data_IF_540565886576
#
_entry.id   IF_540565886576
#
_cell.length_a   1.000
_cell.length_b   1.000
_cell.length_c   1.000
_cell.angle_alpha   90.00
_cell.angle_beta   90.00
_cell.angle_gamma   90.00
#
_symmetry.space_group_name_H-M   'P 1'
#
loop_
_entity.id
_entity.type
_entity.pdbx_description
1 polymer ?
#
# COMPACT_ATOMS: atom_id res chain seq x y z
N UNK A 1 -0.41 -6.09 -28.79
CA UNK A 1 -0.01 -7.57 -28.24
C UNK A 1 -1.83 -8.24 -27.84
N UNK A 2 -2.22 -9.44 -28.61
CA UNK A 2 -3.73 -10.16 -27.29
C UNK A 2 -3.73 -11.44 -27.17
N UNK A 3 -3.98 -11.92 -25.91
CA UNK A 3 -3.58 -13.06 -25.75
C UNK A 3 -4.91 -13.95 -26.32
N UNK A 4 -4.52 -15.23 -26.49
CA UNK A 4 -5.63 -16.10 -27.00
C UNK A 4 -6.81 -16.57 -26.45
N UNK A 5 -6.38 -16.42 -24.80
CA UNK A 5 -7.44 -16.72 -23.66
C UNK A 5 -6.98 -16.04 -22.90
N UNK A 6 -8.33 -15.52 -21.71
CA UNK A 6 -8.17 -14.31 -20.87
C UNK A 6 -9.40 -14.85 -19.67
N UNK A 7 -9.02 -15.19 -18.66
CA UNK A 7 -9.60 -15.44 -17.55
C UNK A 7 -9.73 -13.76 -16.61
N UNK A 8 -10.83 -13.77 -15.94
CA UNK A 8 -11.37 -13.06 -15.10
C UNK A 8 -11.52 -13.65 -13.93
N UNK A 9 -11.06 -13.34 -12.97
CA UNK A 9 -11.62 -13.71 -11.71
C UNK A 9 -11.75 -12.81 -10.38
N UNK A 10 -12.72 -12.85 -9.81
CA UNK A 10 -13.25 -12.30 -8.51
C UNK A 10 -14.08 -12.88 -7.56
N UNK A 11 -13.78 -12.31 -6.08
CA UNK A 11 -15.42 -12.59 -5.48
C UNK A 11 -16.43 -11.81 -5.49
N UNK A 12 -17.74 -12.94 -5.22
CA UNK A 12 -18.58 -12.40 -5.45
C UNK A 12 -19.56 -10.99 -4.32
N UNK A 13 -18.28 -11.17 -3.16
CA UNK A 13 -18.83 -10.70 -1.81
C UNK A 13 -17.25 -10.13 -1.27
N UNK A 14 -17.36 -9.52 -0.22
CA UNK A 14 -16.10 -9.27 0.76
C UNK A 14 -15.24 -8.29 -0.04
N UNK A 15 -15.48 -7.22 -0.35
CA UNK A 15 -14.54 -6.79 -1.61
C UNK A 15 -14.71 -5.17 -0.39
N UNK A 16 -13.89 -4.42 -0.19
CA UNK A 16 -13.53 -3.65 -0.03
C UNK A 16 -14.26 -2.37 -0.51
N UNK A 17 -15.53 -1.46 0.28
CA UNK A 17 -16.42 -0.81 -0.27
C UNK A 17 -15.12 0.74 -0.53
N UNK A 18 -14.20 1.31 -0.70
CA UNK A 18 -13.09 2.52 -1.09
C UNK A 18 -13.01 2.28 -2.16
N UNK A 19 -13.10 1.52 -3.02
CA UNK A 19 -12.37 1.60 -4.28
C UNK A 19 -13.23 0.55 -5.55
N UNK A 20 -13.49 0.89 -6.57
CA UNK A 20 -13.86 0.15 -7.60
C UNK A 20 -14.06 -1.23 -7.86
N UNK A 21 -14.81 -2.36 -7.44
CA UNK A 21 -14.82 -3.32 -7.95
C UNK A 21 -14.11 -3.83 -9.30
N UNK A 22 -13.77 -3.28 -10.06
CA UNK A 22 -13.36 -3.05 -11.04
C UNK A 22 -11.62 -3.00 -11.22
N UNK A 23 -11.12 -2.52 -9.91
CA UNK A 23 -9.91 -2.42 -9.65
C UNK A 23 -9.61 -3.43 -8.81
N UNK A 24 -10.05 -4.22 -8.42
CA UNK A 24 -9.65 -5.55 -7.57
C UNK A 24 -9.61 -6.94 -8.78
N UNK A 25 -10.60 -7.36 -9.59
CA UNK A 25 -10.22 -7.64 -10.14
C UNK A 25 -8.92 -8.04 -11.23
N UNK A 26 -8.68 -9.83 -10.93
CA UNK A 26 -7.42 -10.32 -11.26
C UNK A 26 -7.94 -11.06 -12.75
N UNK A 27 -6.85 -10.60 -13.21
CA UNK A 27 -6.82 -11.22 -14.53
C UNK A 27 -5.65 -12.05 -15.07
N UNK A 28 -6.04 -13.33 -15.50
CA UNK A 28 -4.97 -13.69 -16.24
C UNK A 28 -5.12 -14.09 -17.33
N UNK A 29 -3.87 -14.22 -18.18
CA UNK A 29 -4.07 -14.50 -19.83
C UNK A 29 -3.24 -15.56 -19.89
N UNK A 30 -3.38 -15.94 -21.45
CA UNK A 30 -3.35 -17.46 -21.87
C UNK A 30 -2.78 -17.42 -22.98
N UNK A 31 -1.21 -17.84 -23.98
CA UNK A 31 -1.40 -17.96 -25.35
C UNK A 31 -1.17 -19.41 -25.39
N UNK A 32 -1.43 -19.78 -26.69
CA UNK A 32 -1.85 -21.73 -26.63
C UNK A 32 -0.42 -21.49 -27.58
N UNK A 33 0.71 -22.33 -27.51
CA UNK A 33 1.81 -22.76 -29.07
C UNK A 33 1.30 -24.22 -28.90
N UNK A 34 0.61 -24.83 -30.35
CA UNK A 34 0.85 -25.54 -31.18
C UNK A 34 1.92 -26.04 -31.94
N UNK A 35 2.97 -26.54 -31.34
CA UNK A 35 4.31 -27.31 -31.83
C UNK A 35 4.19 -29.08 -32.81
N UNK A 36 4.31 -28.96 -34.10
CA UNK A 36 4.02 -29.98 -34.82
C UNK A 36 5.09 -30.61 -34.80
N UNK A 37 6.44 -30.56 -34.40
CA UNK A 37 7.93 -30.87 -34.29
C UNK A 37 7.94 -31.62 -33.17
N UNK A 38 7.14 -31.29 -32.15
CA UNK A 38 7.06 -31.86 -30.80
C UNK A 38 5.98 -33.32 -30.69
N UNK A 39 5.27 -33.30 -31.67
CA UNK A 39 4.30 -33.99 -32.36
C UNK A 39 5.10 -35.38 -32.93
N UNK A 40 5.63 -35.10 -33.47
CA UNK A 40 6.72 -35.80 -34.55
C UNK A 40 6.90 -37.08 -33.67
N UNK A 41 8.20 -35.97 -33.37
CA UNK A 41 8.76 -36.36 -32.40
C UNK A 41 8.50 -37.54 -31.22
N UNK A 42 7.30 -37.24 -30.52
CA UNK A 42 6.26 -38.36 -29.83
C UNK A 42 5.74 -39.25 -30.22
N UNK A 43 5.23 -39.07 -32.05
CA UNK A 43 4.82 -40.04 -32.80
C UNK A 43 5.85 -41.10 -33.21
N UNK A 44 6.84 -40.79 -33.38
CA UNK A 44 8.41 -41.40 -34.05
C UNK A 44 9.10 -42.42 -32.79
N UNK A 45 8.84 -41.96 -31.51
CA UNK A 45 9.21 -42.30 -30.09
C UNK A 45 8.26 -44.12 -29.96
N UNK A 46 8.51 -44.63 -30.78
CA UNK A 46 8.49 -46.52 -30.24
C UNK A 46 9.14 -46.95 -29.26
N UNK A 47 8.89 -48.17 -28.86
CA UNK A 47 9.12 -48.30 -27.34
C UNK A 47 11.01 -49.43 -27.34
N UNK A 48 11.12 -49.54 -28.49
CA UNK A 48 12.45 -50.01 -29.07
C UNK A 48 13.48 -49.43 -29.76
N UNK A 49 14.69 -48.59 -28.80
CA UNK A 49 15.51 -48.23 -29.73
C UNK A 49 16.52 -47.90 -28.32
N UNK A 50 17.32 -48.96 -27.23
CA UNK A 50 18.31 -48.41 -26.62
C UNK A 50 19.64 -47.99 -27.64
N UNK A 51 20.01 -46.46 -26.67
CA UNK A 51 21.15 -45.93 -27.27
C UNK A 51 21.70 -45.10 -28.24
N UNK A 52 21.75 -43.64 -27.85
CA UNK A 52 22.33 -42.57 -29.01
C UNK A 52 21.98 -42.01 -29.34
N UNK A 53 21.64 -40.59 -28.10
CA UNK A 53 22.28 -39.23 -28.99
C UNK A 53 21.67 -38.42 -27.50
N UNK A 54 23.10 -38.42 -26.71
CA UNK A 54 23.09 -36.98 -25.20
C UNK A 54 22.81 -35.90 -25.85
N UNK A 55 22.47 -35.27 -27.06
CA UNK A 55 22.54 -33.94 -27.79
C UNK A 55 20.84 -33.66 -28.15
N UNK A 56 19.59 -33.80 -27.78
CA UNK A 56 18.45 -33.35 -27.86
C UNK A 56 17.66 -32.88 -26.94
N UNK A 57 18.13 -31.70 -26.39
CA UNK A 57 17.79 -31.34 -24.68
C UNK A 57 16.87 -30.39 -24.88
N UNK A 58 16.33 -30.25 -26.48
CA UNK A 58 14.90 -29.07 -26.67
C UNK A 58 13.82 -29.93 -27.29
N UNK A 59 13.45 -31.19 -26.93
CA UNK A 59 12.28 -31.34 -26.81
C UNK A 59 10.96 -31.33 -25.94
N UNK A 60 10.27 -30.40 -25.79
CA UNK A 60 8.95 -30.47 -25.21
C UNK A 60 8.63 -29.33 -23.92
N UNK A 61 9.81 -28.06 -23.60
CA UNK A 61 9.79 -27.45 -23.21
C UNK A 61 8.57 -25.94 -23.64
N UNK A 62 8.41 -25.19 -22.95
CA UNK A 62 8.08 -23.80 -23.56
C UNK A 62 9.44 -23.18 -23.95
N UNK A 63 9.35 -22.25 -24.68
CA UNK A 63 10.17 -21.50 -25.73
C UNK A 63 10.58 -20.39 -24.28
N UNK A 64 11.77 -19.97 -24.74
CA UNK A 64 12.36 -18.35 -24.29
C UNK A 64 11.45 -17.30 -24.59
N UNK A 65 11.13 -17.74 -26.05
CA UNK A 65 10.62 -16.24 -26.59
C UNK A 65 8.67 -16.05 -26.24
N UNK A 66 8.49 -17.16 -25.98
CA UNK A 66 6.79 -17.26 -25.61
C UNK A 66 6.65 -16.75 -23.91
N UNK A 67 7.93 -17.03 -23.14
CA UNK A 67 8.06 -16.61 -22.00
C UNK A 67 7.97 -15.37 -21.52
N UNK A 68 9.00 -14.64 -22.61
CA UNK A 68 9.28 -12.98 -23.04
C UNK A 68 8.10 -12.71 -23.75
N UNK A 69 7.08 -13.06 -24.28
CA UNK A 69 5.64 -12.47 -24.66
C UNK A 69 5.51 -12.40 -23.62
N UNK A 70 5.63 -13.40 -22.55
CA UNK A 70 4.40 -13.29 -21.42
C UNK A 70 4.66 -12.16 -20.48
N UNK A 71 6.01 -11.67 -20.78
CA UNK A 71 6.50 -10.51 -19.48
C UNK A 71 5.67 -9.43 -20.30
N UNK A 72 5.77 -9.21 -21.67
CA UNK A 72 5.07 -7.98 -22.48
C UNK A 72 3.21 -7.90 -22.10
N UNK A 73 2.98 -8.92 -21.94
CA UNK A 73 1.44 -9.24 -21.63
C UNK A 73 1.56 -8.40 -20.31
N UNK A 74 2.23 -8.99 -19.11
CA UNK A 74 2.03 -8.46 -17.47
C UNK A 74 1.83 -6.75 -17.44
N UNK A 75 3.26 -6.72 -18.52
CA UNK A 75 3.23 -5.37 -18.69
C UNK A 75 2.73 -4.32 -19.21
N UNK A 76 1.78 -4.69 -20.66
CA UNK A 76 1.37 -3.72 -21.46
C UNK A 76 -0.39 -3.99 -21.01
N UNK A 77 -0.87 -5.18 -20.36
CA UNK A 77 -2.50 -5.28 -20.18
C UNK A 77 -2.53 -4.90 -18.34
N UNK A 78 -2.90 -3.45 -18.38
CA UNK A 78 -3.27 -2.74 -17.04
C UNK A 78 -3.72 -4.36 -16.73
N UNK A 79 -3.38 -4.81 -14.88
CA UNK A 79 -4.04 -5.46 -14.09
C UNK A 79 -3.88 -6.83 -14.50
N UNK A 80 -3.08 -7.19 -15.09
CA UNK A 80 -2.68 -8.29 -15.33
C UNK A 80 -1.74 -9.05 -14.17
N UNK A 81 -2.72 -10.17 -13.40
CA UNK A 81 -1.77 -10.80 -12.15
C UNK A 81 -0.85 -11.99 -12.41
N UNK A 82 -1.11 -12.46 -13.88
CA UNK A 82 -0.22 -13.43 -15.00
C UNK A 82 -0.54 -13.81 -16.00
N UNK A 83 0.51 -14.29 -16.54
CA UNK A 83 0.50 -14.50 -18.28
C UNK A 83 1.07 -15.41 -18.34
N UNK A 84 0.02 -17.00 -18.92
CA UNK A 84 1.08 -18.49 -18.75
C UNK A 84 0.99 -18.89 -20.48
N UNK A 85 1.88 -19.84 -20.68
CA UNK A 85 1.92 -19.93 -22.31
C UNK A 85 1.24 -21.95 -21.96
N UNK A 86 0.54 -22.00 -22.72
CA UNK A 86 0.09 -23.17 -22.89
C UNK A 86 0.60 -24.10 -23.76
N UNK A 87 1.40 -25.45 -24.03
CA UNK A 87 1.81 -26.39 -24.82
C UNK A 87 1.82 -27.37 -24.86
N UNK A 88 1.88 -28.22 -25.81
CA UNK A 88 2.08 -29.96 -25.98
C UNK A 88 3.04 -30.65 -25.21
N UNK A 89 3.18 -31.40 -24.43
CA UNK A 89 3.78 -31.79 -23.05
C UNK A 89 2.58 -32.60 -21.63
N UNK A 90 3.63 -33.77 -21.62
CA UNK A 90 2.74 -34.32 -20.09
C UNK A 90 3.60 -33.49 -18.75
N UNK A 91 4.49 -33.41 -19.29
CA UNK A 91 5.59 -33.13 -17.66
C UNK A 91 5.94 -31.91 -17.93
N UNK A 92 5.98 -30.71 -16.43
CA UNK A 92 6.11 -29.89 -16.45
C UNK A 92 7.59 -29.79 -16.16
N UNK A 93 8.67 -29.49 -16.59
CA UNK A 93 9.96 -29.85 -16.56
C UNK A 93 11.01 -28.59 -15.94
N UNK A 94 10.09 -27.31 -15.40
CA UNK A 94 10.40 -26.45 -14.84
C UNK A 94 9.67 -25.65 -14.00
N UNK A 95 9.18 -25.88 -12.59
CA UNK A 95 8.20 -24.95 -12.18
C UNK A 95 9.12 -24.17 -11.77
N UNK A 96 9.87 -23.03 -12.00
CA UNK A 96 10.55 -22.13 -11.28
C UNK A 96 9.70 -21.14 -10.31
N UNK A 97 9.53 -21.60 -9.12
CA UNK A 97 9.10 -20.50 -7.92
C UNK A 97 9.96 -19.64 -7.65
N UNK A 98 9.96 -17.99 -8.32
CA UNK A 98 10.87 -17.00 -7.63
C UNK A 98 10.99 -16.76 -6.11
N UNK A 99 12.16 -17.23 -5.37
CA UNK A 99 12.32 -17.55 -3.86
C UNK A 99 11.80 -16.31 -3.33
N UNK A 100 11.61 -14.96 -3.87
CA UNK A 100 10.47 -13.99 -3.54
C UNK A 100 9.11 -13.88 -2.97
N UNK A 101 8.43 -14.73 -4.26
CA UNK A 101 7.23 -14.72 -3.93
C UNK A 101 6.54 -16.13 -3.34
N UNK A 102 5.82 -16.14 -2.29
CA UNK A 102 5.35 -16.67 -1.36
C UNK A 102 4.08 -17.29 -1.48
N UNK A 103 3.38 -16.71 -2.57
CA UNK A 103 1.91 -16.80 -3.03
C UNK A 103 1.59 -17.01 -4.21
N UNK A 104 0.61 -17.77 -4.66
CA UNK A 104 0.34 -18.12 -5.73
C UNK A 104 0.06 -17.43 -7.26
N UNK A 105 -0.36 -16.19 -7.03
CA UNK A 105 -0.24 -14.71 -8.11
C UNK A 105 0.94 -13.65 -7.36
N UNK A 106 1.65 -13.28 -7.94
CA UNK A 106 1.78 -12.76 -9.02
C UNK A 106 2.90 -13.84 -9.93
N UNK A 107 2.58 -14.06 -11.85
CA UNK A 107 3.65 -15.05 -11.44
C UNK A 107 3.37 -14.79 -13.51
N UNK A 108 4.64 -15.51 -13.91
CA UNK A 108 4.65 -16.01 -15.39
C UNK A 108 4.51 -17.02 -15.46
N UNK A 109 3.92 -18.07 -16.06
CA UNK A 109 4.67 -19.59 -15.93
C UNK A 109 4.53 -20.90 -17.66
N UNK A 110 4.63 -21.58 -17.92
CA UNK A 110 3.95 -22.41 -18.77
C UNK A 110 3.73 -23.77 -18.35
N UNK A 111 2.51 -24.41 -18.78
CA UNK A 111 1.23 -25.33 -18.63
C UNK A 111 1.56 -26.17 -19.67
N UNK A 112 1.93 -27.70 -19.68
CA UNK A 112 1.78 -28.56 -20.47
C UNK A 112 0.46 -29.03 -20.85
N UNK A 113 -0.34 -28.92 -21.55
CA UNK A 113 -1.77 -29.33 -21.57
C UNK A 113 -2.03 -30.21 -22.78
N UNK A 114 -2.10 -31.15 -23.22
CA UNK A 114 -2.28 -32.52 -24.50
C UNK A 114 -3.67 -33.02 -24.45
N UNK A 115 -4.34 -33.05 -25.57
CA UNK A 115 -5.31 -33.88 -26.09
C UNK A 115 -5.15 -35.07 -26.02
N UNK A 116 -5.85 -35.77 -24.75
CA UNK A 116 -5.32 -37.45 -24.42
C UNK A 116 -6.88 -38.15 -24.84
N UNK A 117 -6.79 -39.79 -25.37
CA UNK A 117 -7.73 -40.51 -25.86
C UNK A 117 -8.78 -40.25 -24.38
N UNK A 118 -8.13 -40.50 -23.04
CA UNK A 118 -9.03 -40.71 -21.99
C UNK A 118 -9.61 -39.08 -21.82
N UNK A 119 -9.21 -38.25 -22.66
CA UNK A 119 -10.15 -36.66 -22.60
C UNK A 119 -9.11 -35.69 -21.85
N UNK A 120 -10.01 -34.55 -21.48
CA UNK A 120 -9.27 -33.41 -20.76
C UNK A 120 -8.73 -33.70 -19.39
N UNK A 121 -9.91 -34.42 -18.64
CA UNK A 121 -9.61 -33.96 -17.21
C UNK A 121 -8.11 -35.16 -16.88
N UNK A 122 -7.59 -36.02 -17.26
CA UNK A 122 -6.15 -36.27 -17.07
C UNK A 122 -5.32 -35.92 -17.66
N UNK A 123 -5.36 -35.19 -18.76
CA UNK A 123 -4.00 -33.70 -19.10
C UNK A 123 -4.41 -32.33 -18.35
N UNK A 124 -5.29 -32.24 -18.43
CA UNK A 124 -5.93 -31.05 -17.55
C UNK A 124 -5.09 -30.42 -15.87
N UNK A 125 -4.60 -31.86 -15.33
CA UNK A 125 -4.84 -31.41 -13.78
C UNK A 125 -3.98 -30.65 -12.88
N UNK A 126 -2.55 -30.37 -13.81
CA UNK A 126 -2.08 -29.42 -12.89
C UNK A 126 -2.42 -28.01 -13.48
N UNK A 127 -3.19 -27.44 -14.27
CA UNK A 127 -3.93 -26.27 -14.70
C UNK A 127 -5.33 -26.47 -14.00
N UNK A 128 -5.94 -27.40 -13.81
CA UNK A 128 -7.48 -27.48 -12.77
C UNK A 128 -6.53 -27.30 -10.83
N UNK A 129 -5.59 -27.78 -10.91
CA UNK A 129 -5.03 -27.27 -9.74
C UNK A 129 -4.72 -25.69 -9.24
N UNK A 130 -4.28 -25.36 -10.34
CA UNK A 130 -3.62 -23.84 -10.64
C UNK A 130 -5.05 -23.02 -10.64
N UNK A 131 -5.85 -23.28 -10.83
CA UNK A 131 -6.98 -22.56 -11.14
C UNK A 131 -7.79 -22.72 -9.60
N UNK A 132 -7.52 -23.92 -8.94
CA UNK A 132 -8.10 -23.93 -8.07
C UNK A 132 -7.36 -23.05 -6.69
N UNK A 133 -6.28 -23.40 -6.83
CA UNK A 133 -5.39 -22.35 -5.92
C UNK A 133 -5.20 -20.83 -6.54
N UNK A 134 -5.14 -20.51 -7.70
CA UNK A 134 -5.66 -19.25 -7.88
C UNK A 134 -7.34 -18.38 -7.22
N UNK A 135 -8.26 -19.82 -7.34
CA UNK A 135 -9.63 -19.15 -6.73
C UNK A 135 -9.66 -18.96 -5.79
N UNK A 136 -9.11 -19.90 -4.49
CA UNK A 136 -9.10 -19.94 -3.30
C UNK A 136 -7.92 -18.53 -2.84
N UNK A 137 -7.08 -18.15 -3.37
CA UNK A 137 -5.94 -17.17 -3.91
C UNK A 137 -6.92 -15.98 -3.22
N UNK A 138 -7.54 -15.43 -4.76
CA UNK A 138 -8.34 -14.60 -4.98
C UNK A 138 -10.03 -14.28 -4.22
N UNK A 139 -10.48 -15.53 -3.54
CA UNK A 139 -11.07 -15.13 -2.56
C UNK A 139 -10.82 -14.95 -1.06
N UNK A 140 -9.38 -14.64 -0.83
CA UNK A 140 -8.95 -14.24 0.59
C UNK A 140 -8.41 -12.96 0.51
N UNK A 141 -9.19 -12.27 2.03
CA UNK A 141 -9.12 -11.34 2.20
C UNK A 141 -8.00 -10.88 2.60
N UNK A 142 -6.83 -11.98 2.97
CA UNK A 142 -5.78 -11.46 4.13
C UNK A 142 -4.35 -11.94 3.16
N UNK A 143 -4.64 -12.02 1.79
CA UNK A 143 -3.33 -12.53 1.21
C UNK A 143 -2.53 -10.34 0.90
N UNK A 144 -1.53 -11.15 0.45
CA UNK A 144 -0.35 -9.49 0.46
C UNK A 144 -0.78 -8.88 -1.09
N UNK A 145 -1.34 -9.93 -1.90
CA UNK A 145 -1.85 -9.73 -2.97
C UNK A 145 -3.06 -8.64 -2.98
N UNK A 146 -4.06 -9.33 -2.26
CA UNK A 146 -4.90 -8.57 -2.31
C UNK A 146 -4.93 -6.93 -1.58
N UNK A 147 -4.14 -7.00 -0.56
CA UNK A 147 -3.61 -5.33 -0.05
C UNK A 147 -2.74 -5.12 -0.88
N UNK A 148 -2.05 -5.16 -1.53
CA UNK A 148 -1.23 -4.85 -2.82
C UNK A 148 -2.15 -4.36 -3.81
N UNK A 149 -3.51 -4.79 -4.28
CA UNK A 149 -4.16 -4.63 -5.49
C UNK A 149 -5.29 -3.41 -4.61
N UNK A 150 -5.47 -3.11 -3.35
CA UNK A 150 -6.42 -2.10 -2.72
C UNK A 150 -5.63 -0.81 -2.49
N UNK A 151 -4.24 -0.75 -2.12
CA UNK A 151 -3.47 0.74 -1.97
C UNK A 151 -2.98 0.73 -3.74
N UNK A 152 -2.65 -0.03 -4.16
CA UNK A 152 -2.25 0.35 -5.91
C UNK A 152 -3.27 0.83 -6.06
N UNK A 153 -4.70 0.42 -6.57
CA UNK A 153 -5.70 1.26 -6.45
C UNK A 153 -6.29 2.21 -6.15
N UNK A 154 -6.38 2.50 -4.62
CA UNK A 154 -6.53 3.60 -3.89
C UNK A 154 -5.51 4.75 -4.29
N UNK A 155 -4.52 4.55 -4.65
CA UNK A 155 -2.87 6.00 -5.09
C UNK A 155 -3.40 5.70 -6.25
N UNK A 156 -4.27 5.09 -7.49
CA UNK A 156 -3.76 5.75 -8.41
C UNK A 156 -5.38 6.25 -8.97
N UNK A 157 -6.27 6.30 -7.84
CA UNK A 157 -7.50 7.10 -7.71
C UNK A 157 -7.91 8.01 -9.11
N UNK A 158 -8.62 8.17 -9.96
CA UNK A 158 -8.38 8.89 -10.93
C UNK A 158 -9.06 10.30 -10.31
N UNK A 159 -9.00 11.30 -10.82
CA UNK A 159 -9.23 12.66 -10.27
C UNK A 159 -8.15 13.42 -8.72
N UNK A 160 -7.40 12.32 -8.33
CA UNK A 160 -7.01 13.47 -7.16
C UNK A 160 -5.61 13.81 -7.80
N UNK A 161 -5.53 14.92 -7.63
CA UNK A 161 -4.29 16.18 -7.73
C UNK A 161 -2.91 15.16 -7.12
N UNK A 162 -2.29 14.87 -8.47
CA UNK A 162 -0.77 14.86 -8.01
C UNK A 162 -0.05 15.77 -7.33
N UNK A 163 0.66 16.19 -6.11
CA UNK A 163 1.06 16.66 -5.21
C UNK A 163 2.74 16.38 -5.78
N UNK A 164 3.08 17.40 -6.62
CA UNK A 164 4.47 17.61 -7.11
C UNK A 164 5.15 18.34 -6.19
N UNK A 165 5.68 18.04 -5.25
CA UNK A 165 6.65 18.53 -4.37
C UNK A 165 8.07 17.95 -3.89
N UNK A 166 9.09 18.94 -4.19
CA UNK A 166 10.26 18.46 -3.25
C UNK A 166 10.21 18.19 -2.10
N UNK A 167 9.42 19.09 -1.02
CA UNK A 167 9.23 18.65 0.41
C UNK A 167 9.60 17.83 0.78
N UNK A 168 10.63 17.29 1.25
CA UNK A 168 10.96 15.85 2.02
C UNK A 168 11.30 15.86 3.77
N UNK A 169 11.42 15.03 4.41
CA UNK A 169 11.84 15.09 6.00
C UNK A 169 11.85 13.51 6.08
N UNK A 170 12.76 13.28 7.03
CA UNK A 170 13.84 12.49 7.73
C UNK A 170 13.59 11.31 8.32
N UNK A 171 12.30 12.05 9.27
CA UNK A 171 11.52 11.39 10.77
C UNK A 171 10.77 10.27 10.01
N UNK A 172 10.01 10.47 9.20
CA UNK A 172 8.74 9.80 8.60
C UNK A 172 9.50 8.10 8.71
N UNK A 173 8.53 7.42 9.27
CA UNK A 173 8.23 5.86 9.20
C UNK A 173 7.63 4.86 8.37
N UNK A 174 6.89 5.96 8.39
CA UNK A 174 5.23 5.83 7.08
C UNK A 174 5.42 6.29 5.83
N UNK A 175 5.13 6.53 4.68
CA UNK A 175 4.97 7.48 3.49
C UNK A 175 4.10 8.80 4.23
N UNK A 176 4.08 9.79 3.55
CA UNK A 176 3.56 11.04 3.84
C UNK A 176 1.88 10.99 3.89
N UNK A 177 1.19 10.35 2.66
CA UNK A 177 0.11 9.92 3.41
C UNK A 177 -1.01 8.73 4.34
N UNK A 178 0.09 8.28 4.67
CA UNK A 178 -0.45 7.32 5.67
C UNK A 178 0.16 7.21 6.56
N UNK A 179 1.01 9.02 7.27
CA UNK A 179 1.52 9.27 8.50
C UNK A 179 0.60 10.08 8.92
N UNK A 180 -0.09 9.62 10.15
CA UNK A 180 -1.22 11.06 10.70
C UNK A 180 -0.11 11.59 11.33
N UNK A 181 -0.77 13.15 11.44
CA UNK A 181 -0.27 13.99 12.37
C UNK A 181 -1.45 15.05 13.39
N UNK A 182 -1.19 14.64 14.57
CA UNK A 182 -1.94 15.67 15.63
C UNK A 182 -1.27 16.90 15.43
N UNK A 183 -2.17 17.82 15.45
CA UNK A 183 -2.20 19.52 15.29
C UNK A 183 -2.34 19.82 16.75
N UNK A 184 -1.05 20.29 17.36
CA UNK A 184 -1.33 20.44 18.77
C UNK A 184 -1.37 21.69 19.21
N UNK A 185 -2.40 22.83 19.75
CA UNK A 185 -2.65 24.31 19.80
C UNK A 185 -1.49 24.00 21.16
N UNK A 186 -0.38 25.37 21.02
CA UNK A 186 -0.08 25.72 22.31
C UNK A 186 -0.59 26.77 22.65
N UNK A 187 -1.38 26.55 23.88
CA UNK A 187 -1.93 28.19 24.48
C UNK A 187 -1.62 29.35 25.17
N UNK A 188 -0.45 28.73 25.55
CA UNK A 188 0.20 30.19 26.32
C UNK A 188 2.05 29.31 26.59
N UNK A 189 2.52 30.23 26.73
CA UNK A 189 3.91 30.30 27.38
C UNK A 189 3.82 29.16 28.17
N UNK A 190 3.47 29.59 29.17
CA UNK A 190 3.32 28.83 30.36
C UNK A 190 3.11 27.36 30.12
N UNK A 191 2.00 26.79 28.78
CA UNK A 191 1.78 25.82 28.51
C UNK A 191 3.11 24.98 27.54
N UNK A 192 3.70 26.39 26.96
CA UNK A 192 4.80 25.53 25.74
C UNK A 192 6.20 25.22 26.64
N UNK A 193 5.76 25.92 28.07
CA UNK A 193 7.05 25.37 29.05
C UNK A 193 6.89 24.21 29.55
N UNK A 194 5.17 23.84 30.23
CA UNK A 194 5.48 22.88 30.73
C UNK A 194 4.90 21.68 29.40
N UNK A 195 5.51 21.87 28.19
CA UNK A 195 5.16 20.75 27.14
C UNK A 195 6.47 20.57 27.16
N UNK A 196 7.56 21.50 26.50
CA UNK A 196 8.90 21.26 27.33
C UNK A 196 9.45 20.53 28.00
N UNK A 197 9.25 21.07 29.23
CA UNK A 197 10.00 20.61 30.19
C UNK A 197 9.15 19.15 30.90
N UNK A 198 7.86 18.62 30.83
CA UNK A 198 7.80 17.45 30.90
C UNK A 198 7.79 16.53 29.93
N UNK A 199 8.02 17.16 28.73
CA UNK A 199 7.88 15.99 27.52
C UNK A 199 6.38 15.76 26.96
N UNK A 200 5.43 16.41 27.27
CA UNK A 200 4.16 16.07 27.61
C UNK A 200 3.27 16.95 26.76
N UNK A 201 1.92 16.21 25.84
CA UNK A 201 0.99 17.16 25.57
C UNK A 201 0.04 16.48 25.95
N UNK A 202 -1.61 17.56 26.05
CA UNK A 202 -2.46 16.80 26.59
C UNK A 202 -3.66 17.31 25.46
N UNK A 203 -4.95 16.83 25.34
CA UNK A 203 -5.54 16.71 24.56
C UNK A 203 -6.97 16.21 25.85
N UNK A 204 -8.15 17.10 25.33
CA UNK A 204 -9.15 17.55 26.14
C UNK A 204 -9.94 15.79 26.25
N UNK A 205 -10.65 15.38 27.24
CA UNK A 205 -11.34 13.95 27.26
C UNK A 205 -13.05 14.55 27.99
N UNK A 206 -13.62 13.18 28.53
CA UNK A 206 -14.94 13.28 28.96
C UNK A 206 -16.12 14.13 28.38
N UNK A 207 -17.00 14.53 29.35
CA UNK A 207 -18.58 15.27 28.49
C UNK A 207 -18.23 16.37 28.17
N UNK A 208 -17.04 16.87 26.91
CA UNK A 208 -17.35 18.24 26.52
C UNK A 208 -16.76 18.70 25.39
N UNK A 209 -16.76 19.70 25.11
CA UNK A 209 -16.38 20.63 23.52
C UNK A 209 -15.39 20.16 23.31
N UNK A 210 -14.89 19.40 21.94
CA UNK A 210 -13.97 19.36 21.56
C UNK A 210 -13.06 17.94 22.39
N UNK A 211 -13.72 16.87 23.24
CA UNK A 211 -13.07 15.90 23.81
C UNK A 211 -13.03 14.66 22.60
N UNK A 212 -11.82 14.11 23.13
CA UNK A 212 -11.54 13.09 22.37
C UNK A 212 -12.39 11.86 22.91
N UNK A 213 -12.60 11.15 21.87
CA UNK A 213 -13.27 9.65 22.40
C UNK A 213 -11.83 8.67 22.41
N UNK A 214 -12.50 7.71 22.91
CA UNK A 214 -11.30 6.58 22.92
C UNK A 214 -11.20 5.61 22.01
N UNK A 215 -10.45 5.56 21.10
CA UNK A 215 -10.26 5.13 19.44
C UNK A 215 -10.31 5.97 18.51
N UNK A 216 -10.31 7.18 19.29
CA UNK A 216 -10.26 8.36 18.04
C UNK A 216 -9.29 8.24 17.52
N UNK A 217 -9.29 8.82 16.23
CA UNK A 217 -7.89 9.10 15.08
C UNK A 217 -6.66 9.81 15.72
N UNK A 218 -6.99 10.70 16.71
CA UNK A 218 -6.23 11.72 17.40
C UNK A 218 -5.27 11.28 18.65
N UNK A 219 -5.92 9.95 19.18
CA UNK A 219 -5.09 8.85 20.02
C UNK A 219 -3.94 7.96 19.13
N UNK A 220 -4.53 8.11 18.07
CA UNK A 220 -3.66 6.99 17.14
C UNK A 220 -2.77 7.52 16.27
N UNK A 221 -2.94 9.00 16.11
CA UNK A 221 -1.78 9.78 15.45
C UNK A 221 -0.18 9.13 16.02
N UNK A 222 1.09 9.30 15.36
CA UNK A 222 2.12 9.04 15.43
C UNK A 222 3.15 9.84 15.65
N UNK A 223 2.14 11.17 14.80
CA UNK A 223 3.05 12.43 15.38
C UNK A 223 2.52 13.31 15.55
N UNK A 224 3.04 14.66 16.17
CA UNK A 224 2.38 15.68 16.71
C UNK A 224 3.35 17.08 16.30
N UNK A 225 2.49 17.89 15.86
CA UNK A 225 3.21 19.24 14.96
C UNK A 225 2.38 20.08 16.33
N UNK A 226 3.48 20.90 16.54
CA UNK A 226 2.97 21.98 17.72
C UNK A 226 2.75 23.52 16.87
N UNK A 227 1.48 23.91 16.71
CA UNK A 227 1.81 24.89 16.66
C UNK A 227 1.21 26.15 17.44
N UNK A 228 1.17 27.65 17.43
CA UNK A 228 1.18 28.58 18.55
C UNK A 228 0.58 29.85 17.68
N UNK A 229 0.22 30.87 18.47
CA UNK A 229 -0.90 31.95 17.91
C UNK A 229 0.20 33.11 18.39
N UNK A 230 0.88 33.56 17.42
CA UNK A 230 1.68 35.29 17.71
C UNK A 230 1.24 36.24 17.05
N UNK A 231 1.92 37.04 15.70
CA UNK A 231 1.59 37.45 15.17
C UNK A 231 0.48 37.02 14.11
N UNK A 232 0.58 35.71 13.99
CA UNK A 232 -0.05 34.77 13.42
C UNK A 232 -0.11 33.44 13.82
N UNK A 233 -0.21 32.43 13.01
CA UNK A 233 -0.59 30.96 12.84
C UNK A 233 1.34 30.44 13.04
N UNK A 234 1.70 29.87 13.33
CA UNK A 234 3.16 29.27 12.84
C UNK A 234 3.24 28.23 13.73
N UNK A 235 4.30 27.29 13.11
CA UNK A 235 5.01 25.85 13.60
C UNK A 235 6.25 26.56 15.13
N UNK A 236 5.23 25.68 15.96
CA UNK A 236 6.56 25.66 16.94
C UNK A 236 7.34 24.45 17.44
N UNK A 237 6.99 23.65 16.65
CA UNK A 237 8.23 22.45 17.03
C UNK A 237 7.17 21.13 16.52
N UNK A 238 8.08 19.95 16.54
CA UNK A 238 7.23 18.55 16.10
C UNK A 238 7.57 17.48 16.93
N UNK A 239 7.33 16.51 17.54
CA UNK A 239 7.31 15.37 18.36
C UNK A 239 6.69 14.25 17.81
N UNK A 240 7.23 13.09 18.39
CA UNK A 240 6.85 11.89 18.28
C UNK A 240 6.18 11.51 19.09
N UNK A 241 4.72 10.86 19.04
CA UNK A 241 4.01 10.59 20.02
C UNK A 241 4.01 9.32 20.92
N UNK A 242 4.49 8.98 21.69
CA UNK A 242 4.98 7.77 22.04
C UNK A 242 3.79 6.87 22.32
N UNK A 243 3.32 7.32 24.05
CA UNK A 243 1.67 6.56 24.55
C UNK A 243 1.51 7.50 24.98
N UNK A 244 -0.38 7.33 25.34
CA UNK A 244 -1.02 8.27 25.52
C UNK A 244 -1.71 7.39 27.10
N UNK A 245 -1.81 8.22 28.08
CA UNK A 245 -2.25 7.85 29.35
C UNK A 245 -3.75 9.03 29.89
N UNK A 246 -4.85 8.06 30.53
CA UNK A 246 -5.71 9.45 31.19
C UNK A 246 -5.21 10.08 32.52
N UNK A 247 -5.18 11.05 32.48
CA UNK A 247 -5.43 12.32 33.88
C UNK A 247 -6.03 12.69 34.06
N UNK A 248 -6.30 12.70 35.30
CA UNK A 248 -7.26 13.71 36.21
C UNK A 248 -6.53 15.37 35.66
N UNK A 249 -7.80 16.64 36.50
CA UNK A 249 -7.33 17.96 36.67
C UNK A 249 -6.34 18.03 37.48
N UNK A 250 -6.30 17.33 38.61
CA UNK A 250 -5.76 17.35 39.75
C UNK A 250 -3.70 16.99 39.51
N UNK A 251 -4.12 15.74 38.36
CA UNK A 251 -2.50 15.05 38.11
C UNK A 251 -2.12 16.34 37.19
N UNK A 252 -2.58 16.84 36.22
CA UNK A 252 -2.14 18.08 35.36
C UNK A 252 -1.39 19.25 36.23
N UNK A 253 -2.25 19.12 37.40
CA UNK A 253 -2.08 20.49 38.38
C UNK A 253 -0.34 19.91 38.79
N UNK A 254 -0.44 18.80 39.66
CA UNK A 254 1.12 18.18 40.15
C UNK A 254 1.68 18.45 39.12
N UNK A 255 1.71 18.49 37.84
CA UNK A 255 2.78 18.51 37.12
C UNK A 255 3.10 20.08 36.60
N UNK A 256 2.36 21.10 37.14
CA UNK A 256 2.62 22.45 36.97
C UNK A 256 2.10 22.77 35.87
N UNK A 257 0.50 21.85 35.14
CA UNK A 257 0.23 22.54 33.35
C UNK A 257 -0.83 23.92 34.38
N UNK A 258 -0.97 24.86 33.17
CA UNK A 258 -1.73 25.64 34.07
C UNK A 258 -2.99 25.84 33.51
N UNK A 259 -3.87 26.11 34.97
CA UNK A 259 -5.12 25.55 34.79
C UNK A 259 -6.02 24.86 34.17
N UNK A 260 -6.12 23.90 34.65
CA UNK A 260 -7.21 22.64 33.36
C UNK A 260 -8.67 22.76 34.06
N UNK A 261 -9.06 23.20 32.87
CA UNK A 261 -10.91 23.54 32.73
C UNK A 261 -11.08 22.46 32.48
N UNK A 262 -11.36 20.90 32.52
CA UNK A 262 -12.08 20.18 32.47
C UNK A 262 -11.71 18.84 33.59
N UNK A 263 -12.47 17.93 33.92
CA UNK A 263 -11.92 16.64 34.86
C UNK A 263 -11.23 15.51 34.52
N UNK A 264 -11.08 15.02 33.20
CA UNK A 264 -10.49 14.36 32.18
C UNK A 264 -9.44 14.65 30.86
N UNK A 265 -8.38 14.45 31.11
CA UNK A 265 -7.49 14.45 29.56
C UNK A 265 -6.77 13.05 29.28
N UNK A 266 -6.36 13.35 28.16
CA UNK A 266 -5.42 11.95 27.15
C UNK A 266 -4.41 12.97 27.68
N UNK A 267 -3.01 12.59 28.23
CA UNK A 267 -1.90 13.01 28.27
C UNK A 267 -0.69 12.19 26.91
N UNK A 268 -0.31 12.68 26.71
CA UNK A 268 0.77 11.56 25.51
C UNK A 268 1.92 12.27 25.89
N UNK A 269 2.97 11.04 26.06
CA UNK A 269 4.25 11.61 26.63
C UNK A 269 5.16 11.58 24.95
N UNK A 270 6.01 12.85 24.86
CA UNK A 270 6.42 13.03 23.74
C UNK A 270 8.11 13.13 23.63
N UNK A 271 8.69 12.30 22.56
CA UNK A 271 10.21 12.66 21.89
C UNK A 271 10.26 13.59 20.71
N UNK A 272 10.98 14.48 21.39
CA UNK A 272 10.86 15.93 19.91
C UNK A 272 11.78 15.61 18.61
N UNK A 273 10.99 15.99 17.86
CA UNK A 273 12.23 15.42 16.59
C UNK A 273 13.10 17.15 16.86
N UNK A 274 14.09 16.48 16.54
CA UNK A 274 15.54 17.59 16.81
C UNK A 274 15.91 18.55 15.89
N UNK A 275 15.55 17.90 14.61
CA UNK A 275 15.72 18.73 13.61
C UNK A 275 14.10 19.17 12.77
N UNK A 276 13.72 20.38 12.52
CA UNK A 276 12.30 20.64 11.92
C UNK A 276 12.79 20.61 9.89
N UNK A 277 12.11 20.35 9.39
CA UNK A 277 11.75 20.39 7.83
C UNK A 277 12.52 22.41 7.52
N UNK A 278 13.21 22.18 6.67
CA UNK A 278 14.16 23.54 6.85
C UNK A 278 12.62 24.24 5.97
N UNK A 279 11.77 23.93 5.15
CA UNK A 279 10.36 24.18 4.78
C UNK A 279 9.13 24.34 5.97
N UNK A 280 9.23 23.86 7.21
CA UNK A 280 8.40 24.47 8.58
C UNK A 280 7.79 25.18 8.48
N UNK A 281 8.54 26.65 8.52
CA UNK A 281 8.06 27.66 8.31
C UNK A 281 7.13 28.44 7.26
N UNK A 282 7.19 27.46 6.19
CA UNK A 282 6.09 27.50 4.62
C UNK A 282 4.84 26.85 4.96
N UNK A 283 4.64 26.35 5.90
CA UNK A 283 3.51 25.55 6.50
C UNK A 283 2.39 26.36 6.50
N UNK A 284 1.00 26.45 6.07
CA UNK A 284 -0.35 27.26 6.42
C UNK A 284 -0.92 26.00 6.91
N UNK A 285 -0.68 27.23 8.34
CA UNK A 285 -1.54 26.57 9.30
C UNK A 285 -2.48 26.98 9.14
N UNK A 286 -3.16 27.82 8.51
CA UNK A 286 -4.83 28.51 8.39
C UNK A 286 -5.17 27.32 7.53
N UNK A 287 -4.70 27.22 6.17
CA UNK A 287 -5.44 26.10 5.37
C UNK A 287 -5.68 24.91 6.32
N UNK A 288 -4.48 24.34 7.06
CA UNK A 288 -4.97 23.03 7.69
C UNK A 288 -5.67 23.24 8.81
N UNK A 289 -6.18 24.27 9.46
CA UNK A 289 -6.68 24.58 10.41
C UNK A 289 -8.28 25.01 9.91
N UNK A 290 -8.82 25.00 8.65
CA UNK A 290 -9.54 26.10 8.07
C UNK A 290 -11.05 25.38 8.75
N UNK A 291 -10.93 24.24 9.20
CA UNK A 291 -12.26 23.41 9.29
C UNK A 291 -12.61 22.84 11.18
N UNK A 292 -11.25 23.43 11.90
CA UNK A 292 -11.51 23.13 12.88
C UNK A 292 -12.34 23.39 13.58
N UNK A 293 -13.67 22.80 14.32
CA UNK A 293 -14.94 23.35 14.96
C UNK A 293 -14.35 23.40 16.59
N UNK A 294 -15.01 24.32 17.16
CA UNK A 294 -14.82 24.58 18.75
C UNK A 294 -13.34 24.25 19.60
N UNK A 295 -12.30 24.14 19.08
CA UNK A 295 -11.21 23.72 19.60
C UNK A 295 -10.93 22.17 19.96
N UNK A 296 -11.73 21.41 19.26
CA UNK A 296 -11.30 19.65 19.32
C UNK A 296 -9.66 19.87 18.45
N UNK A 297 -9.29 18.76 19.21
CA UNK A 297 -7.86 18.47 18.52
C UNK A 297 -8.42 17.82 16.78
N UNK A 298 -7.23 18.78 15.88
CA UNK A 298 -7.34 18.08 14.62
C UNK A 298 -6.19 16.86 13.94
N UNK A 299 -6.70 15.92 13.56
CA UNK A 299 -5.39 15.35 12.48
C UNK A 299 -5.68 15.22 11.48
N UNK A 300 -4.56 15.27 11.00
CA UNK A 300 -4.55 15.85 9.11
C UNK A 300 -2.99 14.61 9.04
N UNK A 301 -2.82 14.11 7.59
CA UNK A 301 -2.12 13.24 6.87
C UNK A 301 -0.86 14.18 6.48
N UNK A 302 0.47 13.77 7.19
CA UNK A 302 2.11 14.50 6.59
C UNK A 302 1.57 15.19 5.02
N UNK A 303 1.08 14.12 4.67
CA UNK A 303 0.74 14.60 3.22
C UNK A 303 -0.04 16.09 2.53
N UNK A 304 -1.10 15.95 3.60
CA UNK A 304 -1.98 17.30 3.89
C UNK A 304 -0.95 18.98 4.17
N UNK A 305 0.11 18.67 5.65
CA UNK A 305 0.95 19.23 5.28
C UNK A 305 2.11 20.09 4.35
N UNK A 306 2.28 19.21 3.80
CA UNK A 306 3.55 18.73 2.64
C UNK A 306 2.39 19.91 1.74
N UNK A 307 1.18 19.75 1.25
CA UNK A 307 0.30 20.53 0.62
C UNK A 307 0.09 21.38 1.13
N UNK A 308 -0.33 21.81 2.36
CA UNK A 308 -0.22 23.59 2.83
C UNK A 308 1.10 24.30 2.80
N UNK A 309 1.88 23.78 3.03
CA UNK A 309 3.51 24.24 2.70
C UNK A 309 3.44 24.39 1.05
N UNK A 310 3.09 23.68 0.42
CA UNK A 310 3.14 23.69 -1.36
C UNK A 310 2.36 24.75 -1.63
N UNK A 311 1.33 25.39 -1.24
CA UNK A 311 0.43 26.31 -1.41
C UNK A 311 1.11 27.72 -2.02
N UNK A 312 1.62 27.81 -1.16
CA UNK A 312 2.47 29.25 -1.22
C UNK A 312 3.29 29.27 -2.33
N UNK A 313 3.44 29.31 -3.53
CA UNK A 313 3.56 29.87 -4.44
C UNK A 313 4.93 30.79 -4.43
N UNK A 314 6.10 30.03 -4.62
CA UNK A 314 7.33 30.31 -4.39
C UNK A 314 7.78 31.96 -5.67
N UNK A 315 7.71 32.85 -4.86
CA UNK A 315 7.84 33.93 -5.44
C UNK A 315 8.29 33.95 -7.31
N UNK A 316 7.67 33.92 -8.13
CA UNK A 316 7.97 34.05 -9.62
C UNK A 316 9.51 34.81 -10.14
N UNK A 317 10.21 33.27 -10.20
CA UNK A 317 11.69 33.72 -10.37
C UNK A 317 11.88 33.93 -12.00
N UNK A 318 12.25 35.27 -12.22
CA UNK A 318 12.09 35.34 -13.65
C UNK A 318 12.90 34.48 -14.41
N UNK A 319 12.16 34.18 -15.23
CA UNK A 319 12.96 32.95 -16.77
C UNK A 319 13.86 34.16 -17.26
N UNK A 320 15.13 33.40 -18.03
CA UNK A 320 15.55 34.24 -18.59
C UNK A 320 15.17 34.58 -19.88
#
# INVERSE_FOLDING_TARGET
MRPDCSVRARPEGSTPSRVPMQELEVWLHFDAKYRVDNLLAQLTSAPDADELSEESTTSGGAKRDDLLKMHAYRDAISRTAGAYVLYPGSEIKDIRRHPGFNEVLPGLGAFPLRPSSDGLPSSSRTLDRFFSDVLTHVASQVTRDERHRFWTATVHRPGEPVLESSLTTDFLDEPPADTDVLLGFVRSPEHRRWIERMRQYNIRAGERAGAVEIGGRELGAKLLLLYERSSGLHVAGAAKLVRWRPATAADLLATGYPNPRGDMYFVGDLEFVEHLPVWADSIDLEVLTAEVRDGAPLVVTWWDVVRAASAVEPPAAGRP
#
